data_IF_419500262961
#
_entry.id   IF_419500262961
#
_cell.length_a   1.000
_cell.length_b   1.000
_cell.length_c   1.000
_cell.angle_alpha   90.00
_cell.angle_beta   90.00
_cell.angle_gamma   90.00
#
_symmetry.space_group_name_H-M   'P 1'
#
loop_
_entity.id
_entity.type
_entity.pdbx_description
1 polymer ?
#
# COMPACT_ATOMS: atom_id res chain seq x y z
N UNK A 1 9.55 23.08 -9.83
CA UNK A 1 9.43 21.50 -10.04
C UNK A 1 9.57 20.32 -9.69
N UNK A 2 8.20 19.65 -9.16
CA UNK A 2 8.34 19.00 -8.72
C UNK A 2 8.72 17.30 -9.24
N UNK A 3 9.42 16.56 -8.35
CA UNK A 3 10.07 15.51 -8.70
C UNK A 3 9.48 14.00 -8.71
N UNK A 4 8.88 13.55 -9.56
CA UNK A 4 8.09 11.97 -9.40
C UNK A 4 8.59 11.07 -9.89
N UNK A 5 8.43 9.96 -8.94
CA UNK A 5 8.41 8.47 -9.48
C UNK A 5 7.09 8.08 -9.54
N UNK A 6 6.98 7.51 -10.12
CA UNK A 6 5.44 6.72 -11.08
C UNK A 6 6.11 4.93 -10.36
N UNK A 7 5.07 4.43 -9.70
CA UNK A 7 5.28 2.49 -9.80
C UNK A 7 3.96 2.06 -9.71
N UNK A 8 3.50 1.52 -10.83
CA UNK A 8 2.65 0.62 -10.83
C UNK A 8 2.77 -0.80 -11.94
N UNK A 9 2.61 -1.49 -11.55
CA UNK A 9 2.58 -3.16 -12.28
C UNK A 9 1.76 -3.02 -13.18
N UNK A 10 0.88 -2.14 -13.91
CA UNK A 10 0.27 -2.15 -15.08
C UNK A 10 0.83 -1.03 -16.25
N UNK A 11 1.70 -1.73 -16.86
CA UNK A 11 2.03 -1.02 -18.02
C UNK A 11 1.63 0.16 -18.61
N UNK A 12 0.17 0.09 -19.36
CA UNK A 12 -0.59 0.80 -20.16
C UNK A 12 -1.07 2.26 -18.91
N UNK A 13 -1.38 1.88 -17.44
CA UNK A 13 -1.87 2.95 -16.88
C UNK A 13 -0.28 3.93 -16.34
N UNK A 14 0.80 3.16 -15.71
CA UNK A 14 1.86 3.47 -15.70
C UNK A 14 2.72 4.92 -16.82
N UNK A 15 2.42 4.24 -17.79
CA UNK A 15 3.20 5.03 -19.39
C UNK A 15 1.73 5.78 -19.56
N UNK A 16 0.47 6.10 -19.31
CA UNK A 16 -0.39 6.99 -19.60
C UNK A 16 -0.52 7.90 -18.88
N UNK A 17 0.19 7.42 -17.24
CA UNK A 17 0.39 8.87 -16.13
C UNK A 17 1.46 9.46 -16.65
N UNK A 18 2.70 8.85 -16.44
CA UNK A 18 3.76 9.95 -16.62
C UNK A 18 3.56 10.11 -18.47
N UNK A 19 2.78 10.35 -19.42
CA UNK A 19 2.63 10.94 -19.87
C UNK A 19 2.09 12.29 -19.89
N UNK A 20 0.72 12.18 -19.33
CA UNK A 20 0.28 13.32 -19.23
C UNK A 20 0.07 14.08 -17.96
N UNK A 21 0.96 13.48 -16.57
CA UNK A 21 1.70 14.28 -15.91
C UNK A 21 2.85 15.02 -16.23
N UNK A 22 3.79 14.71 -17.60
CA UNK A 22 4.35 15.39 -18.44
C UNK A 22 3.97 16.24 -18.86
N UNK A 23 2.91 16.85 -18.82
CA UNK A 23 1.98 17.93 -19.35
C UNK A 23 2.20 19.32 -18.73
N UNK A 24 1.93 18.60 -17.89
CA UNK A 24 2.41 20.11 -16.76
C UNK A 24 3.96 20.49 -16.38
N UNK A 25 3.74 21.59 -16.86
CA UNK A 25 5.28 22.89 -16.42
C UNK A 25 6.07 22.85 -15.69
N UNK A 26 5.38 22.62 -14.49
CA UNK A 26 6.07 22.44 -12.96
C UNK A 26 6.01 20.84 -12.50
N UNK A 27 5.80 19.76 -13.31
CA UNK A 27 6.01 17.92 -12.63
C UNK A 27 7.08 17.47 -13.42
N UNK A 28 7.85 17.02 -13.25
CA UNK A 28 8.66 15.88 -13.90
C UNK A 28 8.80 14.39 -13.29
N UNK A 29 8.28 13.89 -13.89
CA UNK A 29 8.78 12.38 -14.28
C UNK A 29 10.20 11.76 -14.45
N UNK A 30 11.45 11.33 -12.94
CA UNK A 30 12.43 11.62 -13.18
C UNK A 30 12.59 9.79 -13.26
N UNK A 31 11.88 9.19 -12.42
CA UNK A 31 11.64 7.50 -12.71
C UNK A 31 9.95 7.17 -13.08
N UNK A 32 10.49 5.65 -13.19
CA UNK A 32 9.06 4.83 -13.29
C UNK A 32 9.42 3.65 -12.71
N UNK A 33 8.94 2.47 -12.23
CA UNK A 33 9.16 0.97 -11.70
C UNK A 33 7.76 0.66 -12.10
N UNK A 34 7.75 -0.99 -12.44
CA UNK A 34 6.92 -1.87 -12.33
C UNK A 34 6.64 -2.58 -11.13
N UNK A 35 7.96 -2.42 -9.76
CA UNK A 35 7.55 -3.67 -9.14
C UNK A 35 8.03 -2.71 -7.61
N UNK A 36 7.69 -2.96 -6.56
CA UNK A 36 7.94 -2.57 -4.99
C UNK A 36 9.50 -2.49 -5.01
N UNK A 37 10.36 -3.34 -5.17
CA UNK A 37 11.98 -3.38 -5.26
C UNK A 37 12.50 -2.39 -6.48
N UNK A 38 12.08 -2.26 -7.14
CA UNK A 38 12.10 -1.27 -8.31
C UNK A 38 12.22 -0.17 -7.96
N UNK A 39 10.61 0.40 -7.22
CA UNK A 39 10.89 1.63 -6.62
C UNK A 39 11.34 1.84 -5.20
N UNK A 40 11.72 1.07 -4.97
CA UNK A 40 12.60 1.67 -4.14
C UNK A 40 14.28 2.01 -4.68
N UNK A 41 14.90 0.92 -5.58
CA UNK A 41 15.79 1.30 -5.94
C UNK A 41 15.62 2.30 -6.51
N UNK A 42 14.94 3.23 -7.57
CA UNK A 42 14.90 3.99 -8.48
C UNK A 42 14.58 5.46 -7.51
N UNK A 43 13.98 5.26 -6.34
CA UNK A 43 13.86 6.34 -5.63
C UNK A 43 15.16 7.00 -5.02
N UNK A 44 15.69 5.92 -4.75
CA UNK A 44 17.44 5.94 -4.40
C UNK A 44 18.50 6.75 -5.17
N UNK A 45 17.85 6.32 -6.14
CA UNK A 45 19.06 6.82 -7.35
C UNK A 45 18.69 8.40 -7.75
N UNK A 46 17.47 8.43 -7.91
CA UNK A 46 16.50 9.77 -8.17
C UNK A 46 15.94 10.75 -7.19
N UNK A 47 16.23 10.43 -5.91
CA UNK A 47 15.79 11.18 -5.03
C UNK A 47 14.67 12.31 -5.33
N UNK A 48 13.51 11.55 -5.70
CA UNK A 48 11.88 12.55 -6.06
C UNK A 48 11.52 13.42 -4.85
N UNK A 49 11.06 14.15 -5.32
CA UNK A 49 9.98 15.30 -4.33
C UNK A 49 8.50 14.34 -3.57
N UNK A 50 7.63 13.26 -4.48
CA UNK A 50 6.41 12.78 -4.58
C UNK A 50 6.63 11.43 -5.12
N UNK A 51 6.62 10.07 -4.51
CA UNK A 51 6.31 9.27 -5.26
C UNK A 51 5.04 8.41 -5.25
N UNK A 52 4.45 8.41 -6.70
CA UNK A 52 2.24 8.19 -6.71
C UNK A 52 3.15 6.47 -6.95
N UNK A 53 2.79 5.69 -6.03
CA UNK A 53 2.66 4.37 -5.57
C UNK A 53 1.38 3.71 -5.97
N UNK A 54 1.08 2.87 -6.76
CA UNK A 54 -0.15 1.85 -7.14
C UNK A 54 0.31 1.05 -5.55
N UNK A 55 -0.83 0.68 -5.29
CA UNK A 55 -1.42 -0.26 -3.63
C UNK A 55 -0.60 -1.67 -4.26
N UNK A 56 -0.98 -1.76 -5.20
CA UNK A 56 -0.63 -3.66 -5.44
C UNK A 56 0.24 -3.76 -6.24
N UNK A 57 1.87 -4.17 -6.00
CA UNK A 57 2.59 -4.17 -7.17
C UNK A 57 3.71 -5.48 -6.98
N UNK A 58 4.19 -6.27 -7.33
CA UNK A 58 5.10 -7.56 -7.40
C UNK A 58 6.13 -7.62 -5.99
N UNK A 59 6.31 -8.06 -5.35
CA UNK A 59 7.33 -8.16 -4.21
C UNK A 59 6.59 -7.41 -3.16
N UNK A 60 7.46 -5.85 -2.81
CA UNK A 60 6.42 -5.04 -1.82
C UNK A 60 5.37 -4.41 -2.69
N UNK A 61 4.24 -4.33 -1.65
CA UNK A 61 2.95 -3.75 -1.75
C UNK A 61 3.69 -1.89 -1.79
N UNK A 62 2.46 -0.69 -1.96
CA UNK A 62 2.68 0.38 -1.97
C UNK A 62 2.89 1.00 -0.43
N UNK A 63 2.36 0.03 0.28
CA UNK A 63 2.18 0.47 1.94
C UNK A 63 3.73 0.11 2.71
N UNK A 64 4.61 -1.13 2.00
CA UNK A 64 5.72 -1.49 2.37
C UNK A 64 6.68 -0.83 1.93
N UNK A 65 6.44 -0.04 0.64
CA UNK A 65 7.25 0.43 -0.07
C UNK A 65 7.23 1.85 0.65
N UNK A 66 6.25 2.46 1.03
CA UNK A 66 6.27 3.69 1.53
C UNK A 66 6.88 3.63 2.80
N UNK A 67 6.68 2.88 3.57
CA UNK A 67 7.51 2.54 4.58
C UNK A 67 8.70 2.79 5.06
N UNK A 68 9.60 1.91 4.05
CA UNK A 68 10.54 1.92 3.74
C UNK A 68 11.66 3.41 3.05
N UNK A 69 10.49 3.86 2.65
CA UNK A 69 10.48 5.44 1.68
C UNK A 69 10.86 6.38 3.02
N UNK A 70 9.87 6.13 3.36
CA UNK A 70 9.98 6.86 5.13
C UNK A 70 11.27 7.05 6.07
N UNK A 71 11.36 5.75 6.00
CA UNK A 71 12.96 5.64 6.87
C UNK A 71 14.26 5.74 6.00
N UNK A 72 14.23 5.62 4.87
CA UNK A 72 15.27 5.99 4.03
C UNK A 72 15.75 7.71 3.38
N UNK A 73 14.41 7.92 2.64
CA UNK A 73 14.24 9.34 2.29
C UNK A 73 12.96 9.99 2.99
N UNK A 74 12.60 10.89 4.03
CA UNK A 74 12.01 11.41 4.87
C UNK A 74 11.43 12.47 4.14
N UNK A 75 11.95 13.19 3.23
CA UNK A 75 11.70 13.99 2.01
C UNK A 75 11.09 13.85 0.89
N UNK A 76 10.58 12.93 0.94
CA UNK A 76 10.02 11.50 -0.44
C UNK A 76 8.37 12.06 0.37
N UNK A 77 7.67 12.71 -0.55
CA UNK A 77 6.12 12.51 0.33
C UNK A 77 5.53 11.58 -0.41
N UNK A 78 4.87 10.49 -0.20
CA UNK A 78 4.29 9.06 -0.59
C UNK A 78 2.58 9.12 -0.51
N UNK A 79 2.12 9.06 -2.36
CA UNK A 79 0.89 9.26 -2.86
C UNK A 79 0.61 7.43 -3.16
N UNK A 80 -0.46 7.11 -2.63
CA UNK A 80 -0.97 5.73 -3.16
C UNK A 80 -2.08 6.41 -4.12
N UNK A 81 -1.73 5.18 -5.47
CA UNK A 81 -3.40 5.25 -6.13
C UNK A 81 -3.34 4.01 -6.45
N UNK A 82 -4.32 3.78 -6.38
CA UNK A 82 -5.25 2.17 -6.10
C UNK A 82 -6.89 1.59 -6.96
N UNK A 83 -6.43 1.34 -7.92
CA UNK A 83 -7.89 0.40 -8.53
C UNK A 83 -8.91 -0.17 -7.28
N UNK A 84 -8.86 -0.95 -6.39
CA UNK A 84 -9.10 -1.44 -5.11
C UNK A 84 -8.83 -0.85 -3.80
N UNK A 85 -9.66 0.25 -3.81
CA UNK A 85 -9.67 0.99 -2.42
C UNK A 85 -10.21 0.51 -1.54
N UNK A 86 -9.88 -0.86 -0.69
CA UNK A 86 -10.92 -1.31 0.32
C UNK A 86 -10.22 -0.78 1.54
N UNK A 87 -11.34 -0.72 2.14
CA UNK A 87 -11.06 0.18 3.83
C UNK A 87 -9.99 -0.22 4.37
N UNK A 88 -9.28 -1.45 4.56
CA UNK A 88 -8.45 -1.50 5.97
C UNK A 88 -6.99 -1.14 4.94
N UNK A 89 -6.78 -1.13 3.46
CA UNK A 89 -5.75 -0.65 3.42
C UNK A 89 -5.49 1.16 3.26
N UNK A 90 -6.57 1.78 3.39
CA UNK A 90 -6.51 3.14 3.58
C UNK A 90 -5.52 3.22 5.21
N UNK A 91 -6.50 2.72 6.24
CA UNK A 91 -5.80 2.85 7.43
C UNK A 91 -4.38 2.42 7.74
N UNK A 92 -3.77 1.42 6.98
CA UNK A 92 -2.53 0.98 7.05
C UNK A 92 -1.33 2.07 6.31
N UNK A 93 -1.98 2.38 5.00
CA UNK A 93 -1.41 3.52 4.59
C UNK A 93 -0.88 4.60 5.21
N UNK A 94 -1.99 5.01 5.71
CA UNK A 94 -1.86 6.42 6.81
C UNK A 94 -0.78 6.39 7.56
N UNK A 95 -1.20 4.46 7.96
CA UNK A 95 -0.12 4.38 9.64
C UNK A 95 1.37 4.60 8.94
N UNK A 96 1.75 4.11 7.70
CA UNK A 96 2.54 3.90 7.34
C UNK A 96 3.40 5.31 6.49
N UNK A 97 2.59 6.25 7.09
CA UNK A 97 2.85 7.69 6.68
C UNK A 97 2.67 7.92 5.15
N UNK A 98 1.97 7.51 4.34
CA UNK A 98 1.34 7.90 3.31
C UNK A 98 0.10 9.27 3.54
N UNK A 99 0.60 10.26 2.44
CA UNK A 99 0.38 11.53 2.63
C UNK A 99 -1.05 12.02 1.48
N UNK A 100 -0.94 10.80 0.63
CA UNK A 100 -2.52 10.74 -0.03
C UNK A 100 -2.61 9.69 -0.85
N UNK A 101 -4.00 9.03 -0.54
CA UNK A 101 -4.71 8.00 -0.81
C UNK A 101 -5.67 8.59 -2.03
N UNK A 102 -5.73 8.23 -3.22
CA UNK A 102 -6.30 8.20 -4.18
C UNK A 102 -6.88 7.04 -5.26
N UNK A 103 -8.13 7.05 -5.69
CA UNK A 103 -8.37 5.58 -6.85
C UNK A 103 -7.97 6.19 -7.95
N UNK A 104 -7.58 5.42 -8.83
CA UNK A 104 -6.77 4.89 -10.24
C UNK A 104 -8.23 5.65 -11.10
N UNK A 105 -9.11 6.03 -10.85
CA UNK A 105 -9.90 6.37 -11.81
C UNK A 105 -9.97 7.93 -11.79
N UNK A 106 -9.29 8.51 -11.07
CA UNK A 106 -9.10 10.04 -10.84
C UNK A 106 -8.28 10.51 -12.44
N UNK A 107 -8.89 11.80 -12.54
CA UNK A 107 -8.34 12.10 -13.76
C UNK A 107 -6.88 12.66 -13.46
N UNK A 108 -5.84 12.79 -14.65
CA UNK A 108 -4.73 13.20 -14.53
C UNK A 108 -5.00 14.68 -13.82
N UNK A 109 -5.61 15.69 -14.30
CA UNK A 109 -5.43 16.86 -13.93
C UNK A 109 -5.74 16.81 -12.53
N UNK A 110 -6.60 16.19 -11.86
CA UNK A 110 -6.81 15.59 -10.70
C UNK A 110 -5.76 15.65 -9.56
N UNK A 111 -5.60 14.46 -10.33
CA UNK A 111 -4.27 14.38 -9.74
C UNK A 111 -3.00 14.69 -9.46
N UNK A 112 -2.50 15.63 -10.57
CA UNK A 112 -1.32 17.00 -10.39
C UNK A 112 -1.83 17.58 -9.71
N UNK A 113 -2.97 18.15 -8.95
CA UNK A 113 -3.82 19.42 -8.16
C UNK A 113 -3.25 18.24 -6.92
N UNK A 114 -3.67 17.07 -6.95
CA UNK A 114 -3.26 16.34 -5.46
C UNK A 114 -1.73 15.88 -4.84
N UNK A 115 -0.94 15.62 -5.86
CA UNK A 115 0.44 15.93 -6.14
C UNK A 115 0.71 17.18 -5.25
N UNK A 116 0.34 18.41 -5.94
CA UNK A 116 0.85 19.77 -5.70
C UNK A 116 0.90 19.86 -3.90
N UNK A 117 -0.68 19.46 -3.76
CA UNK A 117 -1.05 19.18 -2.07
C UNK A 117 -0.26 18.57 -1.55
N UNK A 118 0.25 17.31 -1.89
CA UNK A 118 1.16 16.54 -1.23
C UNK A 118 2.56 17.14 -0.90
N UNK A 119 2.70 17.94 -2.08
CA UNK A 119 4.19 18.40 -2.41
C UNK A 119 4.56 19.17 -0.87
N UNK A 120 3.38 20.05 -1.32
CA UNK A 120 3.28 20.91 -0.08
C UNK A 120 3.54 21.01 1.28
N UNK A 121 3.07 19.55 1.66
CA UNK A 121 2.78 18.73 2.98
C UNK A 121 2.00 18.80 3.54
N UNK A 122 0.93 18.77 2.74
CA UNK A 122 -0.48 18.71 3.16
C UNK A 122 -1.13 16.72 2.88
N UNK A 123 -2.36 16.51 3.37
CA UNK A 123 -2.77 15.31 3.28
C UNK A 123 -4.25 15.93 2.26
N UNK A 124 -3.90 14.59 1.08
CA UNK A 124 -5.05 14.27 0.45
C UNK A 124 -5.80 12.82 0.64
N UNK A 125 -6.94 12.27 0.81
CA UNK A 125 -7.81 11.32 1.33
C UNK A 125 -8.77 11.64 0.17
N UNK A 126 -9.34 10.68 -0.71
CA UNK A 126 -10.71 11.16 -1.34
C UNK A 126 -11.38 10.53 -0.62
N UNK A 127 -12.82 11.43 -0.75
CA UNK A 127 -13.75 11.50 0.25
C UNK A 127 -14.63 9.93 0.56
N UNK A 128 -14.58 9.18 -0.82
CA UNK A 128 -15.82 7.58 -0.73
C UNK A 128 -14.72 7.01 -0.39
N UNK A 129 -13.38 6.97 -0.50
CA UNK A 129 -12.40 5.86 0.31
C UNK A 129 -12.65 6.24 2.25
N UNK A 130 -12.64 7.03 2.30
CA UNK A 130 -12.56 7.42 3.79
C UNK A 130 -13.68 7.46 4.50
N UNK A 131 -15.47 7.69 3.71
CA UNK A 131 -15.95 7.02 3.78
C UNK A 131 -16.47 5.44 4.08
N UNK A 132 -16.28 4.99 3.30
CA UNK A 132 -16.04 3.54 3.00
C UNK A 132 -14.97 2.66 4.42
N UNK A 133 -13.81 3.73 4.51
CA UNK A 133 -12.95 3.38 5.63
C UNK A 133 -13.82 3.64 7.27
N UNK A 134 -14.14 5.06 7.51
CA UNK A 134 -15.11 4.65 8.32
C UNK A 134 -16.40 3.46 8.84
N UNK A 135 -16.94 3.45 7.73
CA UNK A 135 -18.08 2.48 7.75
C UNK A 135 -17.87 0.67 7.95
N UNK A 136 -16.40 0.71 7.36
CA UNK A 136 -15.97 -0.43 7.95
C UNK A 136 -15.53 -0.92 9.16
N UNK A 137 -15.10 -0.03 10.10
CA UNK A 137 -14.65 -0.18 11.48
C UNK A 137 -13.39 -0.17 11.30
N UNK A 138 -12.71 -0.62 12.47
CA UNK A 138 -11.27 -1.19 13.06
C UNK A 138 -11.40 -2.49 12.87
N UNK A 139 -10.15 -3.00 12.08
CA UNK A 139 -9.17 -4.54 12.19
C UNK A 139 -9.82 -5.22 13.15
N UNK A 140 -10.23 -6.33 13.87
CA UNK A 140 -10.67 -7.21 14.95
C UNK A 140 -8.95 -7.68 14.64
N UNK A 141 -7.94 -8.28 14.71
CA UNK A 141 -6.87 -8.31 14.06
C UNK A 141 -5.54 -7.53 14.63
N UNK A 142 -5.13 -8.07 15.81
CA UNK A 142 -3.57 -7.80 15.93
C UNK A 142 -2.50 -7.56 15.01
N UNK A 143 -1.77 -6.46 15.02
CA UNK A 143 -0.61 -6.40 14.16
C UNK A 143 -0.08 -8.09 13.90
N UNK A 144 0.61 -8.61 14.50
CA UNK A 144 1.34 -9.84 14.66
C UNK A 144 -0.38 -11.41 14.11
N UNK A 145 -1.37 -11.14 14.77
CA UNK A 145 -2.37 -12.12 13.98
C UNK A 145 -2.42 -11.41 12.25
N UNK A 146 -2.29 -10.36 11.83
CA UNK A 146 -2.55 -9.87 10.63
C UNK A 146 -1.40 -10.73 10.00
N UNK A 147 -0.04 -10.44 10.10
CA UNK A 147 1.10 -11.19 9.58
C UNK A 147 1.14 -12.02 9.17
N UNK A 148 0.40 -13.07 10.62
CA UNK A 148 0.95 -14.47 10.28
C UNK A 148 -0.56 -15.36 9.72
N UNK A 149 -1.38 -14.66 9.71
CA UNK A 149 -2.43 -14.80 8.58
C UNK A 149 -1.99 -14.48 7.49
N UNK A 150 -1.23 -13.44 7.08
CA UNK A 150 -0.87 -13.17 5.73
C UNK A 150 -0.24 -14.11 4.90
N UNK A 151 1.14 -14.15 6.23
CA UNK A 151 1.93 -15.54 5.73
C UNK A 151 1.72 -16.92 5.69
N UNK A 152 -0.15 -17.20 5.82
CA UNK A 152 -0.26 -18.27 5.86
C UNK A 152 -1.43 -18.69 4.63
N UNK A 153 -1.65 -17.17 3.60
CA UNK A 153 -2.35 -17.43 2.57
C UNK A 153 -2.65 -18.04 1.44
N UNK A 154 -0.85 -18.34 1.24
CA UNK A 154 -0.69 -19.55 0.08
C UNK A 154 -1.12 -21.36 0.68
N UNK A 155 -1.39 -20.82 1.87
CA UNK A 155 -1.24 -22.85 2.38
C UNK A 155 0.43 -22.91 2.99
N UNK A 156 1.56 -21.85 3.46
CA UNK A 156 2.13 -22.48 3.85
C UNK A 156 2.53 -23.57 4.99
N UNK A 157 2.72 -24.10 5.66
CA UNK A 157 2.99 -24.98 7.21
C UNK A 157 3.20 -24.01 8.14
N UNK A 158 3.13 -24.51 8.89
CA UNK A 158 2.91 -23.81 10.28
C UNK A 158 4.45 -23.43 10.64
N UNK A 159 5.26 -24.29 10.35
CA UNK A 159 7.23 -24.26 10.86
C UNK A 159 7.15 -23.40 9.54
N UNK A 160 7.07 -23.25 8.40
CA UNK A 160 7.50 -22.19 7.66
C UNK A 160 7.39 -21.11 8.43
N UNK A 161 5.86 -20.60 8.39
CA UNK A 161 5.59 -19.35 9.01
C UNK A 161 6.15 -18.83 10.20
N UNK A 162 6.25 -20.26 11.18
CA UNK A 162 6.87 -19.55 12.16
C UNK A 162 8.52 -19.29 11.91
N UNK A 163 9.11 -20.11 10.91
CA UNK A 163 10.41 -19.60 10.39
C UNK A 163 10.44 -17.82 9.88
N UNK A 164 9.58 -17.64 9.08
CA UNK A 164 9.82 -16.32 8.30
C UNK A 164 8.90 -15.66 9.16
N UNK A 165 8.10 -15.39 10.40
CA UNK A 165 7.54 -14.56 10.98
C UNK A 165 8.72 -14.42 12.40
N UNK A 166 9.57 -15.26 12.28
CA UNK A 166 10.64 -15.14 13.80
C UNK A 166 9.98 -15.79 15.23
N UNK A 167 9.05 -16.78 14.60
CA UNK A 167 8.13 -17.15 15.94
C UNK A 167 8.28 -18.48 16.26
N UNK A 168 8.24 -19.36 17.41
CA UNK A 168 7.51 -20.51 17.71
C UNK A 168 6.60 -20.85 17.01
N UNK A 169 6.43 -22.61 16.50
CA UNK A 169 5.15 -23.25 15.89
C UNK A 169 4.38 -23.11 17.02
N UNK A 170 3.95 -22.89 18.24
CA UNK A 170 2.95 -23.06 19.27
C UNK A 170 2.50 -21.61 19.15
N UNK A 171 3.17 -20.78 19.09
CA UNK A 171 2.68 -19.18 18.97
C UNK A 171 1.93 -18.64 17.53
N UNK A 172 2.65 -19.51 16.21
CA UNK A 172 1.63 -19.40 15.32
C UNK A 172 0.58 -20.02 15.15
N UNK A 173 0.42 -20.96 15.34
CA UNK A 173 -0.58 -21.64 16.27
C UNK A 173 -1.95 -20.78 16.93
N UNK A 174 -1.24 -20.47 18.00
CA UNK A 174 -2.51 -19.47 18.68
C UNK A 174 -2.91 -18.30 17.81
N UNK A 175 -1.61 -17.45 17.45
CA UNK A 175 -2.22 -16.60 16.28
C UNK A 175 -3.71 -16.69 15.52
N UNK A 176 -2.94 -17.45 14.54
CA UNK A 176 -3.68 -18.20 13.52
C UNK A 176 -5.44 -18.62 14.26
N UNK A 177 -5.21 -19.48 15.25
CA UNK A 177 -6.27 -19.78 16.24
C UNK A 177 -7.34 -18.13 16.26
N UNK A 178 -6.59 -17.59 17.16
CA UNK A 178 -7.22 -15.95 17.22
C UNK A 178 -7.70 -15.63 16.27
N UNK A 179 -6.81 -15.03 15.39
CA UNK A 179 -7.31 -14.78 14.13
C UNK A 179 -8.77 -15.02 13.19
N UNK A 180 -9.13 -16.39 13.25
CA UNK A 180 -10.05 -17.36 12.55
C UNK A 180 -11.20 -17.22 13.73
N UNK A 181 -11.37 -17.19 15.57
CA UNK A 181 -12.52 -16.63 16.11
C UNK A 181 -12.80 -15.36 16.16
N UNK A 182 -11.26 -14.52 15.72
CA UNK A 182 -12.10 -12.65 16.05
C UNK A 182 -12.59 -12.64 14.39
N UNK A 183 -12.49 -13.40 13.23
CA UNK A 183 -13.00 -12.81 12.46
C UNK A 183 -14.41 -14.32 11.59
N UNK A 184 -14.94 -14.92 12.57
CA UNK A 184 -15.77 -15.45 12.52
C UNK A 184 -15.78 -16.69 11.70
N UNK A 185 -14.73 -16.78 11.31
CA UNK A 185 -14.40 -17.95 10.26
C UNK A 185 -14.00 -19.32 10.16
N UNK A 186 -14.85 -20.42 9.39
CA UNK A 186 -14.51 -21.60 9.65
C UNK A 186 -13.19 -21.92 9.91
N UNK A 187 -12.05 -21.56 8.72
CA UNK A 187 -11.17 -22.43 8.98
C UNK A 187 -10.20 -21.22 8.55
N UNK A 188 -8.78 -21.48 8.75
CA UNK A 188 -7.55 -21.05 8.13
C UNK A 188 -8.15 -20.20 6.95
N UNK A 189 -8.31 -20.67 5.73
CA UNK A 189 -8.18 -20.11 4.61
C UNK A 189 -9.65 -19.11 4.39
N UNK A 190 -10.29 -19.44 4.62
CA UNK A 190 -11.84 -18.47 5.25
C UNK A 190 -11.22 -16.96 5.54
N UNK A 191 -10.97 -17.24 7.05
CA UNK A 191 -9.99 -16.53 7.35
C UNK A 191 -8.87 -15.39 6.95
N UNK A 192 -8.29 -15.90 6.28
CA UNK A 192 -6.98 -15.18 5.07
C UNK A 192 -8.30 -14.86 3.74
N UNK A 193 -8.97 -15.15 3.44
CA UNK A 193 -10.01 -14.78 2.15
C UNK A 193 -10.86 -13.29 2.92
N UNK A 194 -11.49 -13.54 4.13
CA UNK A 194 -12.60 -12.36 4.58
C UNK A 194 -11.77 -11.23 5.15
N UNK A 195 -9.97 -11.54 5.23
CA UNK A 195 -9.13 -10.77 5.97
C UNK A 195 -8.67 -9.47 4.45
N UNK A 196 -8.53 -10.51 3.73
CA UNK A 196 -8.26 -9.79 2.55
C UNK A 196 -9.00 -8.67 1.63
N UNK A 197 -10.18 -9.36 1.83
CA UNK A 197 -11.40 -9.08 1.50
C UNK A 197 -11.71 -7.17 1.77
N UNK A 198 -11.76 -7.53 3.16
CA UNK A 198 -11.63 -6.10 3.93
C UNK A 198 -10.21 -5.39 3.84
N UNK A 199 -9.18 -5.96 3.31
CA UNK A 199 -7.80 -4.94 3.26
C UNK A 199 -7.30 -4.99 4.72
N UNK A 200 -7.50 -5.85 5.90
CA UNK A 200 -6.83 -5.81 7.07
C UNK A 200 -5.47 -6.93 6.96
N UNK A 201 -5.40 -7.33 5.28
CA UNK A 201 -3.99 -8.08 5.40
C UNK A 201 -3.66 -8.27 3.97
#
# INVERSE_FOLDING_TARGET
>A
MVRLLLADDEHLIRGALAALLSLEDDLLVVAEAASGPEALAMARAHVPDVAVLDLQMPGADGVKVATALRAELPGCQVLIVTGHGRPGHLKRALAAGVRGFVPKTVSAQRLAEIIRTVHAGNRYVDPELAADAIAAGDSPLTAREAEVLELAADGAPVAEIAERARLSQGTVRNYLSSAVSKLGAENRHTAVRLARERGWV
#
